data_IF_914750307016
#
_entry.id   IF_914750307016
#
_cell.length_a   1.000
_cell.length_b   1.000
_cell.length_c   1.000
_cell.angle_alpha   90.00
_cell.angle_beta   90.00
_cell.angle_gamma   90.00
#
_symmetry.space_group_name_H-M   'P 1'
#
loop_
_entity.id
_entity.type
_entity.pdbx_description
1 polymer ?
#
# COMPACT_ATOMS: atom_id res chain seq x y z
N UNK A 1 11.17 -19.94 75.24
CA UNK A 1 9.84 -19.96 74.92
C UNK A 1 9.08 -19.31 74.43
N UNK A 2 9.13 -19.25 73.08
CA UNK A 2 8.31 -18.24 72.07
C UNK A 2 8.14 -18.37 70.89
N UNK A 3 6.93 -18.48 70.19
CA UNK A 3 6.25 -19.39 69.22
C UNK A 3 5.85 -18.26 68.37
N UNK A 4 6.57 -18.47 67.31
CA UNK A 4 6.44 -17.49 66.03
C UNK A 4 5.21 -17.65 65.10
N UNK A 5 4.42 -17.23 65.48
CA UNK A 5 2.92 -17.52 64.72
C UNK A 5 3.25 -17.28 63.20
N UNK A 6 3.19 -17.77 62.13
CA UNK A 6 3.32 -17.76 60.62
C UNK A 6 2.17 -16.82 59.85
N UNK A 7 2.38 -15.63 59.30
CA UNK A 7 1.41 -15.35 58.65
C UNK A 7 1.26 -15.71 57.39
N UNK A 8 -0.01 -15.98 56.36
CA UNK A 8 0.03 -16.67 55.65
C UNK A 8 0.44 -15.87 54.25
N UNK A 9 0.97 -16.40 53.37
CA UNK A 9 0.87 -15.85 51.89
C UNK A 9 -0.09 -15.90 51.43
N UNK A 10 -0.33 -14.59 50.70
CA UNK A 10 -1.58 -14.10 49.95
C UNK A 10 -1.35 -14.53 48.60
N UNK A 11 -1.74 -15.72 48.16
CA UNK A 11 -1.80 -16.04 46.77
C UNK A 11 -2.07 -15.20 45.63
N UNK A 12 -1.33 -14.74 44.92
CA UNK A 12 -2.04 -13.36 43.72
C UNK A 12 -2.16 -14.03 43.00
N UNK A 13 -3.52 -14.23 42.77
CA UNK A 13 -4.51 -14.60 41.58
C UNK A 13 -4.55 -14.02 40.36
N UNK A 14 -3.60 -14.73 39.51
CA UNK A 14 -3.04 -14.41 37.88
C UNK A 14 -4.45 -14.20 37.64
N UNK A 15 -5.14 -13.16 37.52
CA UNK A 15 -6.08 -12.85 36.70
C UNK A 15 -6.09 -13.07 35.11
N UNK A 16 -6.44 -14.56 34.65
CA UNK A 16 -6.04 -15.04 33.16
C UNK A 16 -6.79 -14.15 32.90
N UNK A 17 -6.55 -13.68 31.37
CA UNK A 17 -7.26 -12.67 30.21
C UNK A 17 -8.62 -13.76 29.65
N UNK A 18 -10.18 -13.42 30.46
CA UNK A 18 -10.76 -14.49 30.10
C UNK A 18 -10.92 -14.61 28.49
N UNK A 19 -11.45 -15.68 28.27
CA UNK A 19 -11.99 -16.43 27.17
C UNK A 19 -12.62 -15.08 26.35
N UNK A 20 -13.27 -14.85 26.77
CA UNK A 20 -14.26 -13.73 26.30
C UNK A 20 -13.37 -12.74 25.92
N UNK A 21 -12.85 -11.83 26.68
CA UNK A 21 -11.60 -10.88 26.44
C UNK A 21 -11.16 -11.37 24.97
N UNK A 22 -10.61 -12.52 24.90
CA UNK A 22 -9.56 -13.21 23.89
C UNK A 22 -9.97 -13.14 22.52
N UNK A 23 -11.71 -13.41 22.68
CA UNK A 23 -12.54 -13.31 21.70
C UNK A 23 -12.77 -12.51 20.69
N UNK A 24 -13.55 -11.09 21.45
CA UNK A 24 -13.70 -10.13 21.34
C UNK A 24 -12.75 -9.45 21.03
N UNK A 25 -11.14 -9.61 21.56
CA UNK A 25 -9.80 -8.99 20.65
C UNK A 25 -9.86 -9.86 19.24
N UNK A 26 -9.48 -10.94 19.01
CA UNK A 26 -9.88 -11.61 17.69
C UNK A 26 -10.88 -10.73 17.09
N UNK A 27 -12.08 -10.66 17.31
CA UNK A 27 -13.26 -9.88 16.42
C UNK A 27 -12.95 -8.79 16.51
N UNK A 28 -11.74 -7.74 17.11
CA UNK A 28 -11.76 -6.50 16.86
C UNK A 28 -10.37 -6.42 15.93
N UNK A 29 -9.01 -7.85 15.91
CA UNK A 29 -8.34 -7.64 14.94
C UNK A 29 -9.27 -8.60 13.84
N UNK A 30 -10.24 -9.10 13.45
CA UNK A 30 -10.69 -9.44 12.37
C UNK A 30 -11.57 -8.71 11.90
N UNK A 31 -11.90 -7.00 12.54
CA UNK A 31 -12.73 -6.22 12.22
C UNK A 31 -12.59 -5.88 10.74
N UNK A 32 -13.59 -6.11 10.08
CA UNK A 32 -13.37 -5.19 8.59
C UNK A 32 -12.26 -3.92 8.83
N UNK A 33 -11.46 -3.62 7.77
CA UNK A 33 -10.83 -2.33 7.54
C UNK A 33 -12.29 -1.39 7.44
N UNK A 34 -12.58 -0.31 7.75
CA UNK A 34 -14.12 0.33 7.23
C UNK A 34 -13.32 1.47 6.16
N UNK A 35 -14.05 0.99 5.09
CA UNK A 35 -14.10 2.36 3.73
C UNK A 35 -13.53 3.47 4.86
N UNK A 36 -12.73 4.28 4.38
CA UNK A 36 -12.89 5.78 4.93
C UNK A 36 -12.79 6.93 3.22
N UNK A 37 -13.35 6.62 2.28
CA UNK A 37 -12.98 7.17 0.86
C UNK A 37 -14.48 7.77 0.81
N UNK A 38 -14.31 8.14 -0.50
CA UNK A 38 -15.43 8.87 -1.00
C UNK A 38 -16.45 7.74 -1.63
N UNK A 39 -17.31 7.95 -0.66
CA UNK A 39 -18.74 6.72 -1.21
C UNK A 39 -19.25 6.62 -2.46
N UNK A 40 -19.48 7.82 -3.17
CA UNK A 40 -19.75 8.56 -4.21
C UNK A 40 -19.65 9.81 -4.93
N UNK A 41 -20.41 10.17 -5.97
CA UNK A 41 -20.32 11.89 -6.38
C UNK A 41 -19.00 12.00 -6.94
N UNK A 42 -18.22 11.06 -7.64
CA UNK A 42 -16.79 11.36 -8.03
C UNK A 42 -16.89 10.56 -9.74
N UNK A 43 -16.66 11.55 -10.39
CA UNK A 43 -16.50 10.98 -12.13
C UNK A 43 -15.07 10.74 -12.06
N UNK A 44 -14.77 9.56 -13.29
CA UNK A 44 -13.46 9.34 -13.79
C UNK A 44 -13.32 9.87 -15.00
N UNK A 45 -11.76 10.07 -14.98
CA UNK A 45 -11.66 10.59 -16.92
C UNK A 45 -12.01 9.84 -18.20
N UNK A 46 -12.46 10.20 -19.36
CA UNK A 46 -12.83 9.04 -20.23
C UNK A 46 -11.39 8.47 -20.67
N UNK A 47 -11.17 6.84 -21.23
CA UNK A 47 -10.63 6.25 -21.77
C UNK A 47 -9.58 5.45 -20.65
N UNK A 48 -10.68 5.25 -19.33
CA UNK A 48 -10.45 4.20 -18.85
C UNK A 48 -10.71 2.57 -19.26
N UNK A 49 -10.25 1.91 -19.29
CA UNK A 49 -10.31 0.52 -19.49
C UNK A 49 -11.70 0.28 -18.26
N UNK A 50 -12.36 -0.89 -18.22
CA UNK A 50 -13.47 -1.44 -17.45
C UNK A 50 -12.42 -1.91 -16.22
N UNK A 51 -11.67 -2.54 -15.91
CA UNK A 51 -10.81 -2.89 -15.10
C UNK A 51 -10.02 -1.73 -14.35
N UNK A 52 -9.45 -0.24 -14.96
CA UNK A 52 -9.06 0.53 -14.32
C UNK A 52 -10.21 1.04 -13.63
N UNK A 53 -11.49 1.38 -14.48
CA UNK A 53 -12.68 1.85 -13.58
C UNK A 53 -13.00 1.45 -12.48
N UNK A 54 -12.74 0.06 -12.18
CA UNK A 54 -13.05 -0.50 -11.26
C UNK A 54 -12.48 -0.49 -10.38
N UNK A 55 -11.19 -0.97 -10.55
CA UNK A 55 -10.36 -0.65 -9.53
C UNK A 55 -9.73 0.96 -8.80
N UNK A 56 -9.85 1.91 -9.54
CA UNK A 56 -9.89 3.23 -9.41
C UNK A 56 -11.40 3.49 -8.39
N UNK A 57 -12.06 3.42 -8.69
CA UNK A 57 -13.66 3.30 -8.19
C UNK A 57 -13.46 2.40 -6.71
N UNK A 58 -12.83 1.46 -7.02
CA UNK A 58 -12.80 0.83 -5.27
C UNK A 58 -11.96 1.22 -4.44
N UNK A 59 -10.65 1.99 -5.15
CA UNK A 59 -9.44 2.75 -4.42
C UNK A 59 -9.81 3.67 -3.60
N UNK A 60 -11.10 4.59 -4.39
CA UNK A 60 -11.59 5.84 -4.07
C UNK A 60 -12.28 5.18 -3.09
N UNK A 61 -13.50 4.46 -3.26
CA UNK A 61 -14.45 4.20 -1.77
C UNK A 61 -13.30 4.10 -0.67
N UNK A 62 -12.02 3.25 -0.72
CA UNK A 62 -11.56 2.76 -0.20
C UNK A 62 -10.85 4.13 1.16
N UNK A 63 -10.48 4.91 0.52
CA UNK A 63 -9.42 5.99 1.03
C UNK A 63 -8.28 5.66 1.28
N UNK A 64 -7.98 4.45 1.54
CA UNK A 64 -6.57 4.50 1.98
C UNK A 64 -6.51 2.75 1.40
N UNK A 65 -5.19 2.68 0.24
CA UNK A 65 -5.38 1.78 -0.40
C UNK A 65 -4.44 1.14 -0.82
N UNK A 66 -4.04 -0.05 -1.80
CA UNK A 66 -3.00 -0.47 -2.66
C UNK A 66 -3.41 -0.81 -3.72
N UNK A 67 -3.59 -0.49 -4.94
CA UNK A 67 -3.42 -1.05 -6.45
C UNK A 67 -1.90 -2.06 -6.57
N UNK A 68 -2.16 -2.80 -6.55
CA UNK A 68 -1.49 -4.22 -6.89
C UNK A 68 -1.33 -4.76 -8.30
N UNK A 69 -1.54 -4.27 -9.16
CA UNK A 69 -1.67 -4.11 -10.52
C UNK A 69 -0.09 -4.27 -11.91
N UNK A 70 -0.13 -5.72 -12.53
CA UNK A 70 1.09 -6.39 -13.09
C UNK A 70 1.12 -5.02 -14.23
N UNK A 71 2.29 -5.27 -14.46
CA UNK A 71 3.17 -4.08 -15.40
C UNK A 71 2.21 -4.78 -16.75
N UNK A 72 1.94 -3.05 -17.48
CA UNK A 72 1.01 -3.07 -18.67
C UNK A 72 -0.60 -2.47 -18.15
N UNK A 73 -0.83 -2.93 -16.86
CA UNK A 73 -2.40 -2.94 -16.84
C UNK A 73 -2.49 -1.29 -16.61
N UNK A 74 -2.02 -0.42 -16.50
CA UNK A 74 -2.14 0.73 -16.73
C UNK A 74 -2.32 2.14 -15.39
N UNK A 75 -1.17 1.27 -14.37
CA UNK A 75 -1.45 1.60 -12.99
C UNK A 75 -1.27 3.03 -13.02
N UNK A 76 -0.29 3.63 -13.61
CA UNK A 76 -0.03 5.42 -13.97
C UNK A 76 -1.27 6.29 -13.81
N UNK A 77 -2.35 6.11 -14.83
CA UNK A 77 -3.97 6.38 -14.88
C UNK A 77 -4.54 6.12 -14.17
N UNK A 78 -4.41 5.29 -13.39
CA UNK A 78 -5.35 4.98 -12.32
C UNK A 78 -5.65 5.17 -11.00
N UNK A 79 -3.85 5.89 -10.76
CA UNK A 79 -3.28 6.88 -10.04
C UNK A 79 -3.46 8.38 -10.02
N UNK A 80 -3.68 8.94 -11.31
CA UNK A 80 -3.79 10.34 -11.73
C UNK A 80 -5.21 10.30 -11.68
N UNK A 81 -6.29 9.56 -12.18
CA UNK A 81 -7.97 9.48 -12.04
C UNK A 81 -8.09 9.55 -10.52
N UNK A 82 -7.20 8.88 -9.32
CA UNK A 82 -7.83 8.38 -8.21
C UNK A 82 -7.36 10.42 -7.75
N UNK A 83 -6.00 10.51 -7.49
CA UNK A 83 -5.63 11.47 -8.09
C UNK A 83 -6.89 13.00 -8.10
N UNK A 84 -7.32 13.11 -9.38
CA UNK A 84 -7.75 13.55 -9.69
C UNK A 84 -9.08 13.83 -8.99
N UNK A 85 -10.18 12.48 -9.14
CA UNK A 85 -11.39 12.54 -8.09
C UNK A 85 -10.76 12.96 -6.46
N UNK A 86 -9.60 12.84 -5.57
CA UNK A 86 -9.44 13.28 -4.34
C UNK A 86 -9.59 14.60 -3.86
N UNK A 87 -8.58 15.05 -4.81
CA UNK A 87 -8.03 16.89 -5.13
C UNK A 87 -9.73 17.42 -5.66
N UNK A 88 -10.45 17.07 -6.08
CA UNK A 88 -12.12 17.88 -6.41
C UNK A 88 -12.93 17.51 -5.26
N UNK A 89 -12.71 16.18 -4.47
CA UNK A 89 -13.21 15.92 -3.32
C UNK A 89 -13.15 16.86 -2.37
N UNK A 90 -11.45 16.70 -2.08
CA UNK A 90 -11.02 17.45 -0.65
C UNK A 90 -10.90 19.06 -1.00
N UNK A 91 -10.62 19.59 -2.34
CA UNK A 91 -10.74 20.92 -2.21
C UNK A 91 -8.95 21.23 -2.05
N UNK A 92 -8.39 20.12 -2.15
CA UNK A 92 -6.74 20.21 -1.84
C UNK A 92 -6.16 19.67 -2.67
N UNK A 93 -4.93 19.90 -3.02
CA UNK A 93 -3.88 19.45 -3.53
C UNK A 93 -3.23 18.20 -3.29
N UNK A 94 -3.33 17.41 -4.44
CA UNK A 94 -2.64 15.42 -3.96
C UNK A 94 -1.37 15.46 -4.59
N UNK A 95 -0.24 15.52 -3.73
CA UNK A 95 1.10 14.50 -3.57
C UNK A 95 1.03 13.02 -4.46
N UNK A 96 2.10 12.93 -5.72
CA UNK A 96 2.75 12.03 -6.00
C UNK A 96 3.78 11.66 -5.78
N UNK A 97 4.09 10.70 -5.16
CA UNK A 97 6.20 10.30 -4.64
C UNK A 97 5.93 9.25 -5.48
N UNK A 98 7.29 9.22 -7.01
CA UNK A 98 7.56 8.14 -7.89
C UNK A 98 9.02 8.43 -8.20
N UNK A 99 9.52 7.27 -9.03
CA UNK A 99 11.23 7.20 -9.04
C UNK A 99 10.88 8.26 -10.05
N UNK A 100 12.58 8.83 -9.79
CA UNK A 100 13.39 10.46 -10.38
C UNK A 100 12.98 10.22 -11.84
N UNK A 101 13.05 9.11 -12.25
CA UNK A 101 13.20 9.24 -14.03
C UNK A 101 11.72 9.00 -14.00
N UNK A 102 10.74 9.23 -13.63
CA UNK A 102 9.31 8.58 -14.22
C UNK A 102 8.31 9.64 -13.88
N UNK A 103 8.53 11.07 -13.30
CA UNK A 103 7.96 12.31 -12.93
C UNK A 103 7.46 12.87 -14.35
N UNK A 104 8.25 13.30 -15.20
CA UNK A 104 8.02 13.70 -16.59
C UNK A 104 7.17 12.94 -17.38
N UNK A 105 7.30 11.71 -17.26
CA UNK A 105 6.73 10.72 -17.77
C UNK A 105 4.83 10.92 -17.52
N UNK A 106 4.32 10.65 -15.82
CA UNK A 106 3.29 11.20 -15.28
C UNK A 106 2.71 11.84 -15.83
N UNK A 107 3.49 13.19 -15.77
CA UNK A 107 3.28 14.41 -16.69
C UNK A 107 2.55 14.38 -17.85
N UNK A 108 3.21 13.55 -18.85
CA UNK A 108 2.83 13.93 -20.39
C UNK A 108 1.52 12.86 -20.80
N UNK A 109 1.52 11.71 -19.43
CA UNK A 109 0.30 10.75 -19.83
C UNK A 109 -0.88 11.70 -19.17
N UNK A 110 -0.47 12.14 -17.68
CA UNK A 110 -1.99 13.04 -17.70
C UNK A 110 -2.18 13.69 -18.52
N UNK A 111 -1.59 14.70 -19.00
CA UNK A 111 -2.15 15.56 -20.32
C UNK A 111 -2.50 14.68 -21.42
N UNK A 112 -2.35 13.73 -21.68
CA UNK A 112 -3.32 12.69 -22.35
C UNK A 112 -4.64 12.48 -22.24
N UNK A 113 -4.75 12.46 -21.08
CA UNK A 113 -5.96 11.57 -20.84
C UNK A 113 -6.84 13.40 -20.03
N UNK A 114 -6.41 14.49 -20.26
CA UNK A 114 -7.16 15.71 -19.74
C UNK A 114 -6.60 15.80 -18.51
N UNK A 115 -5.75 15.45 -17.91
CA UNK A 115 -5.20 15.39 -16.31
C UNK A 115 -3.99 16.06 -16.59
N UNK A 116 -4.30 17.61 -15.81
CA UNK A 116 -3.13 18.36 -15.46
C UNK A 116 -2.13 17.82 -14.43
N UNK A 117 -0.62 17.64 -14.45
CA UNK A 117 0.36 17.14 -13.61
C UNK A 117 1.46 18.11 -13.51
N UNK A 118 1.85 18.76 -12.11
CA UNK A 118 2.86 19.65 -12.12
C UNK A 118 3.90 18.96 -11.44
N UNK A 119 5.00 18.98 -12.45
CA UNK A 119 6.10 18.34 -11.14
C UNK A 119 7.29 19.38 -10.81
N UNK A 120 7.68 18.87 -9.31
CA UNK A 120 7.32 19.97 -8.52
C UNK A 120 9.29 19.43 -8.15
N UNK A 121 10.15 20.19 -8.04
CA UNK A 121 11.56 19.68 -7.22
C UNK A 121 11.81 20.47 -5.82
N UNK A 122 10.78 22.10 -5.76
CA UNK A 122 11.08 22.39 -4.71
C UNK A 122 9.14 23.03 -4.09
N UNK A 123 9.32 23.16 -2.78
CA UNK A 123 7.31 23.67 -2.47
C UNK A 123 7.31 25.17 -3.46
N UNK A 124 8.04 26.10 -3.51
CA UNK A 124 7.64 26.93 -4.30
C UNK A 124 7.00 26.46 -5.86
N UNK A 125 7.38 25.56 -6.51
CA UNK A 125 7.32 24.79 -7.56
C UNK A 125 5.54 24.38 -7.89
N UNK A 126 5.03 24.05 -6.26
CA UNK A 126 3.37 23.43 -6.32
C UNK A 126 2.46 24.04 -7.15
N UNK A 127 1.21 23.67 -7.48
CA UNK A 127 0.11 23.88 -8.07
C UNK A 127 -0.48 23.53 -6.74
N UNK A 128 -1.24 24.68 -5.84
CA UNK A 128 -2.01 24.37 -4.60
C UNK A 128 -3.10 24.22 -4.82
N UNK A 129 -3.74 23.77 -6.00
CA UNK A 129 -5.25 22.97 -6.00
C UNK A 129 -4.77 21.96 -6.90
N UNK A 130 -3.90 21.86 -7.65
CA UNK A 130 -3.63 20.87 -9.10
C UNK A 130 -3.13 19.23 -7.91
N UNK A 131 -2.39 18.26 -8.97
CA UNK A 131 -1.99 17.18 -8.64
C UNK A 131 -0.33 17.82 -8.89
N UNK A 132 0.23 17.22 -8.03
CA UNK A 132 1.99 17.45 -7.83
C UNK A 132 2.58 16.52 -7.66
N UNK A 133 3.92 16.33 -8.59
CA UNK A 133 4.42 15.03 -8.89
C UNK A 133 5.94 15.52 -7.83
N UNK A 134 6.14 14.63 -7.54
CA UNK A 134 7.90 14.76 -7.00
C UNK A 134 8.15 12.93 -6.80
N UNK A 135 10.01 13.13 -6.45
CA UNK A 135 10.85 12.27 -6.17
C UNK A 135 10.98 11.77 -5.02
N UNK A 136 10.95 10.60 -4.59
CA UNK A 136 10.67 10.22 -2.77
C UNK A 136 11.84 10.82 -2.42
N UNK A 137 13.28 11.13 -2.79
CA UNK A 137 14.18 12.11 -1.44
C UNK A 137 13.56 13.35 -1.57
N UNK A 138 12.77 13.90 -2.00
CA UNK A 138 12.66 15.20 -2.13
C UNK A 138 11.46 15.39 -1.20
N UNK A 139 10.42 14.19 -0.88
CA UNK A 139 9.24 14.50 -0.23
C UNK A 139 9.61 14.95 1.15
N UNK A 140 10.81 15.05 1.52
CA UNK A 140 11.15 15.82 3.04
C UNK A 140 10.62 17.20 3.00
N UNK A 141 10.66 17.67 2.19
CA UNK A 141 10.76 19.14 1.46
C UNK A 141 9.42 19.89 1.58
N UNK A 142 8.28 18.68 1.44
CA UNK A 142 7.12 19.19 1.12
C UNK A 142 6.15 19.32 2.33
N UNK A 143 5.67 20.13 2.91
CA UNK A 143 4.54 20.18 4.38
C UNK A 143 3.29 19.26 4.14
N UNK A 144 3.25 17.91 4.47
CA UNK A 144 2.52 16.73 4.15
C UNK A 144 1.32 17.46 4.55
N UNK A 145 0.43 18.41 5.56
CA UNK A 145 -0.64 19.05 6.07
C UNK A 145 -1.63 19.80 4.70
N UNK A 146 -0.66 19.98 3.77
CA UNK A 146 -1.19 21.13 2.54
C UNK A 146 -2.39 19.45 1.76
N UNK A 147 -1.70 18.52 2.07
CA UNK A 147 -2.31 17.58 1.22
C UNK A 147 -3.80 16.69 1.22
N UNK A 148 -5.07 16.95 0.55
CA UNK A 148 -5.93 16.11 1.05
C UNK A 148 -5.60 14.60 0.55
N UNK A 149 -4.76 14.16 -0.10
CA UNK A 149 -4.10 12.68 -0.35
C UNK A 149 -2.61 12.53 -1.22
N UNK A 150 -2.20 11.23 -0.81
CA UNK A 150 -0.97 11.03 -1.33
C UNK A 150 -1.11 9.87 -2.09
N UNK A 151 -0.05 9.59 -3.16
CA UNK A 151 -0.33 8.61 -3.92
C UNK A 151 1.49 8.07 -3.76
N UNK A 152 1.94 6.49 -4.06
CA UNK A 152 3.21 6.24 -4.13
C UNK A 152 3.37 5.18 -5.71
N UNK A 153 3.73 5.91 -6.65
CA UNK A 153 4.37 4.89 -8.05
C UNK A 153 5.39 4.22 -7.47
N UNK A 154 5.13 3.54 -7.79
CA UNK A 154 6.27 1.84 -7.80
C UNK A 154 6.74 1.88 -6.32
N UNK A 155 5.28 1.56 -5.42
CA UNK A 155 5.46 1.41 -4.30
C UNK A 155 6.85 0.31 -3.23
N UNK A 156 6.90 -0.43 -4.20
CA UNK A 156 7.73 -1.35 -3.78
C UNK A 156 9.01 -0.71 -3.21
N UNK A 157 9.49 0.31 -3.10
CA UNK A 157 10.39 1.27 -2.67
C UNK A 157 10.21 1.38 -0.82
N UNK A 158 9.35 1.30 -0.39
CA UNK A 158 8.98 0.96 0.46
C UNK A 158 8.69 -0.52 1.59
N UNK A 159 9.16 -1.54 0.84
CA UNK A 159 9.09 -3.02 0.97
C UNK A 159 9.70 -3.14 1.79
N UNK A 160 11.34 -2.34 2.32
CA UNK A 160 11.83 -2.62 3.32
C UNK A 160 11.50 -2.14 4.63
N UNK A 161 11.41 -2.79 5.87
CA UNK A 161 10.87 -2.11 7.03
C UNK A 161 11.70 -1.78 7.59
N UNK A 162 13.06 -1.21 7.44
CA UNK A 162 14.53 -0.59 8.27
C UNK A 162 14.69 0.45 7.49
N UNK A 163 14.26 1.00 6.14
CA UNK A 163 14.89 2.55 5.95
C UNK A 163 14.23 3.52 6.46
N UNK A 164 15.10 4.59 6.03
CA UNK A 164 14.69 5.75 6.67
C UNK A 164 13.46 6.30 6.28
N UNK A 165 13.64 6.04 4.50
CA UNK A 165 12.41 6.32 3.72
C UNK A 165 11.25 5.92 3.98
N UNK A 166 10.56 4.84 4.52
CA UNK A 166 9.56 4.63 4.95
C UNK A 166 8.98 4.93 6.28
N UNK A 167 10.03 5.32 7.20
CA UNK A 167 10.57 5.82 8.74
C UNK A 167 9.88 7.56 8.57
N UNK A 168 10.74 7.82 7.23
CA UNK A 168 9.67 9.74 6.91
C UNK A 168 8.86 9.58 6.09
N UNK A 169 8.32 8.61 5.40
CA UNK A 169 7.13 8.46 4.89
C UNK A 169 5.63 8.36 5.84
N UNK A 170 6.25 7.16 6.98
CA UNK A 170 4.97 6.88 7.75
C UNK A 170 4.74 8.56 8.68
N UNK A 171 5.95 8.85 9.08
CA UNK A 171 5.71 10.08 10.29
C UNK A 171 5.08 11.25 9.45
N UNK A 172 5.26 11.36 8.10
CA UNK A 172 5.20 12.80 7.33
C UNK A 172 3.57 12.49 6.89
N UNK A 173 3.43 11.31 6.50
CA UNK A 173 1.93 11.42 5.99
C UNK A 173 0.77 10.38 6.69
N UNK A 174 1.16 10.32 7.85
CA UNK A 174 -0.11 9.62 8.65
C UNK A 174 -0.96 10.15 9.23
N UNK A 175 -1.03 11.51 8.92
CA UNK A 175 -2.57 12.21 9.31
C UNK A 175 -2.93 12.78 7.81
N UNK A 176 -2.70 12.42 6.87
CA UNK A 176 -3.37 12.90 5.41
C UNK A 176 -4.31 11.78 5.28
N UNK A 177 -5.53 12.01 4.36
CA UNK A 177 -6.61 11.41 4.68
C UNK A 177 -6.82 10.44 3.41
N UNK A 178 -6.15 10.37 2.16
CA UNK A 178 -6.17 9.80 1.52
C UNK A 178 -5.01 9.01 0.84
N UNK A 179 -4.63 7.69 0.92
CA UNK A 179 -3.39 7.19 0.02
C UNK A 179 -3.62 6.29 -0.45
N UNK A 180 -2.48 6.20 -1.20
CA UNK A 180 -2.46 4.85 -2.43
C UNK A 180 -1.19 4.49 -2.14
N UNK A 181 -0.84 3.27 -2.50
CA UNK A 181 0.06 2.62 -2.71
C UNK A 181 0.02 2.03 -4.11
N UNK A 182 0.75 2.06 -4.94
CA UNK A 182 0.83 1.23 -6.62
C UNK A 182 1.91 0.57 -6.88
N UNK A 183 1.74 -0.85 -7.41
CA UNK A 183 3.12 -1.71 -7.83
C UNK A 183 2.66 -2.62 -8.40
N UNK A 184 3.64 -3.20 -9.34
CA UNK A 184 3.39 -4.56 -9.50
C UNK A 184 3.99 -5.55 -8.88
N UNK A 185 4.77 -5.20 -7.98
CA UNK A 185 5.87 -5.96 -7.20
C UNK A 185 6.09 -6.01 -5.88
N UNK A 186 4.39 -5.89 -5.27
CA UNK A 186 4.13 -5.74 -3.59
C UNK A 186 5.37 -6.26 -2.72
N UNK A 187 5.42 -7.77 -2.61
CA UNK A 187 6.29 -8.41 -1.93
C UNK A 187 6.86 -9.53 -2.84
N UNK A 188 8.18 -8.97 -3.39
CA UNK A 188 8.81 -9.56 -4.44
C UNK A 188 9.70 -10.72 -3.25
N UNK A 189 10.04 -10.28 -2.30
CA UNK A 189 10.64 -11.48 -1.67
C UNK A 189 10.05 -12.50 -0.77
N UNK A 190 9.29 -11.87 0.06
CA UNK A 190 8.01 -12.37 1.60
C UNK A 190 6.89 -11.95 1.41
N UNK A 191 6.12 -11.93 1.91
CA UNK A 191 5.06 -11.72 1.74
C UNK A 191 4.48 -10.44 3.28
N UNK A 192 5.68 -10.54 3.99
CA UNK A 192 6.08 -9.65 5.21
C UNK A 192 6.27 -8.35 4.79
N UNK A 193 6.67 -8.41 3.56
CA UNK A 193 6.92 -6.92 2.89
C UNK A 193 5.46 -6.46 2.58
N UNK A 194 4.55 -7.17 2.60
CA UNK A 194 2.80 -6.27 2.65
C UNK A 194 2.70 -5.46 3.83
N UNK A 195 2.98 -5.65 4.72
CA UNK A 195 3.14 -4.72 6.48
C UNK A 195 3.40 -3.49 6.12
N UNK A 196 4.57 -3.30 5.39
CA UNK A 196 4.92 -1.72 4.95
C UNK A 196 3.67 -0.84 4.36
N UNK A 197 3.31 -1.74 3.99
CA UNK A 197 2.42 -1.36 2.89
C UNK A 197 1.21 -0.57 3.80
N UNK A 198 0.42 -1.91 4.45
CA UNK A 198 -0.42 -1.73 5.53
C UNK A 198 -0.19 -0.39 6.63
N UNK A 199 0.84 -0.51 7.20
CA UNK A 199 1.28 0.90 8.13
C UNK A 199 1.35 1.99 7.37
N UNK A 200 1.80 1.75 5.99
CA UNK A 200 1.55 3.40 5.78
C UNK A 200 0.11 3.89 5.36
N UNK A 201 -0.39 2.65 4.90
CA UNK A 201 -1.88 2.89 4.57
C UNK A 201 -2.83 3.33 5.80
N UNK A 202 -2.19 2.97 7.19
CA UNK A 202 -2.34 2.77 8.44
C UNK A 202 -3.49 1.99 8.26
N UNK A 203 -3.69 0.69 8.25
CA UNK A 203 -4.24 -0.78 8.51
C UNK A 203 -4.03 -1.36 9.65
N UNK A 204 -3.02 -0.99 10.05
CA UNK A 204 -1.79 -1.56 10.99
C UNK A 204 -0.79 -1.58 11.07
N UNK A 205 -0.13 -1.60 12.04
CA UNK A 205 1.27 -2.08 11.94
C UNK A 205 1.90 -3.39 11.33
N UNK A 206 3.30 -3.52 11.24
CA UNK A 206 3.65 -4.72 10.52
C UNK A 206 4.28 -5.38 11.73
N UNK A 207 4.47 -5.31 12.76
CA UNK A 207 4.53 -6.12 14.44
C UNK A 207 3.53 -6.71 14.32
N UNK A 208 2.01 -5.80 14.38
CA UNK A 208 0.93 -6.38 14.51
C UNK A 208 0.39 -7.56 13.39
N UNK A 209 0.51 -7.00 12.26
CA UNK A 209 0.36 -8.06 11.10
C UNK A 209 1.32 -9.31 11.45
N UNK A 210 2.45 -9.17 11.63
CA UNK A 210 3.43 -10.29 11.75
C UNK A 210 2.90 -10.95 13.09
N UNK A 211 2.13 -10.66 13.98
CA UNK A 211 1.89 -11.28 15.35
C UNK A 211 0.45 -12.15 14.76
N UNK A 212 -0.14 -11.47 14.51
CA UNK A 212 -1.48 -12.15 13.69
C UNK A 212 -1.33 -13.36 12.96
N UNK A 213 -0.52 -12.81 11.66
CA UNK A 213 -0.38 -13.94 10.79
C UNK A 213 0.66 -14.91 10.49
N UNK A 214 2.05 -14.51 11.05
CA UNK A 214 3.44 -14.94 10.88
C UNK A 214 3.85 -15.78 12.22
N UNK A 215 4.53 -17.23 12.25
CA UNK A 215 5.12 -17.47 13.20
C UNK A 215 6.77 -17.38 12.65
N UNK A 216 7.78 -17.44 13.54
CA UNK A 216 8.87 -17.79 13.50
C UNK A 216 9.18 -19.19 13.04
N UNK A 217 10.26 -19.59 12.20
CA UNK A 217 10.46 -20.56 11.28
C UNK A 217 11.74 -21.26 12.42
N UNK A 218 11.30 -22.32 13.13
CA UNK A 218 12.28 -23.11 14.06
C UNK A 218 13.79 -22.91 14.43
N UNK A 219 14.23 -21.29 14.32
CA UNK A 219 15.48 -21.47 14.84
C UNK A 219 16.89 -19.93 14.31
N UNK A 220 16.03 -18.96 13.61
CA UNK A 220 16.10 -18.28 12.98
C UNK A 220 15.24 -17.25 13.10
N UNK A 221 15.62 -15.77 14.34
CA UNK A 221 14.69 -14.98 14.65
C UNK A 221 14.58 -13.88 13.10
N UNK A 222 14.96 -13.47 12.49
CA UNK A 222 14.68 -13.14 11.29
C UNK A 222 13.88 -14.05 10.28
N UNK A 223 13.56 -14.68 9.89
CA UNK A 223 12.54 -15.67 9.26
C UNK A 223 11.19 -15.73 9.63
N UNK A 224 10.01 -14.99 8.53
CA UNK A 224 8.81 -15.63 9.36
C UNK A 224 8.38 -15.88 8.14
N UNK A 225 7.45 -17.18 8.73
CA UNK A 225 6.62 -18.00 7.64
C UNK A 225 5.10 -17.67 8.34
N UNK A 226 4.39 -17.68 7.16
CA UNK A 226 2.79 -17.57 7.13
C UNK A 226 2.24 -18.66 7.75
N UNK A 227 1.18 -18.73 9.31
CA UNK A 227 0.86 -19.45 9.34
C UNK A 227 0.01 -20.15 8.55
N UNK A 228 0.06 -21.82 8.40
CA UNK A 228 -0.90 -22.24 7.28
C UNK A 228 -2.20 -22.42 8.04
N UNK A 229 -2.98 -22.22 9.07
CA UNK A 229 -4.17 -22.05 9.27
C UNK A 229 -4.65 -20.80 8.99
N UNK A 230 -3.91 -19.94 8.93
CA UNK A 230 -4.09 -18.01 8.49
C UNK A 230 -4.29 -18.13 7.35
N UNK A 231 -3.53 -18.35 6.54
CA UNK A 231 -3.57 -18.17 5.11
C UNK A 231 -4.71 -17.88 4.23
N UNK A 232 -5.85 -18.01 4.80
CA UNK A 232 -6.81 -18.00 3.95
C UNK A 232 -7.42 -15.92 4.54
N UNK A 233 -7.82 -16.15 6.11
CA UNK A 233 -7.62 -14.93 6.68
C UNK A 233 -6.94 -14.15 6.11
N UNK A 234 -5.56 -14.55 5.74
CA UNK A 234 -4.65 -13.64 5.61
C UNK A 234 -4.83 -12.49 4.47
N UNK A 235 -5.13 -13.49 3.23
CA UNK A 235 -5.14 -13.11 2.17
C UNK A 235 -6.96 -12.66 2.38
N UNK A 236 -8.12 -12.56 2.71
CA UNK A 236 -8.99 -11.63 3.14
C UNK A 236 -8.64 -10.34 3.84
N UNK A 237 -8.19 -10.68 4.54
CA UNK A 237 -7.84 -9.44 5.46
C UNK A 237 -6.58 -8.36 4.35
N UNK A 238 -5.77 -9.01 3.31
CA UNK A 238 -5.00 -8.53 2.59
C UNK A 238 -6.34 -7.55 1.53
N UNK A 239 -7.01 -8.55 0.73
CA UNK A 239 -8.31 -7.66 0.00
C UNK A 239 -9.42 -6.77 0.37
N UNK A 240 -9.46 -6.71 1.69
CA UNK A 240 -9.79 -5.12 2.20
C UNK A 240 -8.72 -4.07 2.05
N UNK A 241 -7.95 -4.10 2.16
CA UNK A 241 -6.84 -2.29 1.52
C UNK A 241 -6.37 -3.22 0.24
N UNK A 242 -5.85 -4.12 -0.10
CA UNK A 242 -4.93 -3.71 -1.42
C UNK A 242 -5.85 -5.23 -2.56
N UNK A 243 -6.20 -4.32 -3.95
CA UNK A 243 -6.01 -5.28 -4.67
C UNK A 243 -4.85 -6.09 -5.75
N UNK A 244 -5.18 -7.09 -5.37
CA UNK A 244 -3.99 -7.80 -6.59
C UNK A 244 -4.66 -8.40 -7.88
N UNK A 245 -4.23 -7.71 -8.98
CA UNK A 245 -4.47 -8.14 -10.50
C UNK A 245 -3.54 -8.45 -11.39
N UNK A 246 -3.53 -9.57 -11.96
CA UNK A 246 -2.63 -9.86 -12.97
C UNK A 246 -2.84 -9.65 -14.08
N UNK A 247 -4.50 -9.74 -14.82
CA UNK A 247 -5.05 -9.47 -15.93
C UNK A 247 -6.23 -8.88 -15.76
N UNK A 248 -6.77 -7.80 -16.65
CA UNK A 248 -8.20 -7.75 -16.57
C UNK A 248 -9.39 -9.39 -16.27
N UNK A 249 -8.97 -10.07 -16.64
CA UNK A 249 -10.04 -11.21 -16.29
C UNK A 249 -10.18 -11.61 -14.47
N UNK A 250 -9.09 -11.62 -14.00
CA UNK A 250 -9.15 -11.50 -12.53
C UNK A 250 -10.43 -10.89 -11.89
N UNK A 251 -10.86 -9.52 -12.30
CA UNK A 251 -11.88 -8.77 -12.33
C UNK A 251 -13.21 -8.97 -12.81
N UNK A 252 -13.10 -10.13 -13.78
CA UNK A 252 -14.49 -10.40 -14.90
C UNK A 252 -14.27 -10.06 -16.14
N UNK A 253 -13.44 -9.15 -16.42
CA UNK A 253 -13.22 -8.28 -17.63
C UNK A 253 -12.47 -9.09 -18.98
N UNK A 254 -12.71 -8.72 -19.82
CA UNK A 254 -11.64 -9.99 -21.16
C UNK A 254 -10.62 -9.30 -21.33
N UNK A 255 -9.29 -10.09 -21.40
CA UNK A 255 -7.90 -9.77 -21.54
C UNK A 255 -7.73 -9.14 -22.67
N UNK A 256 -8.36 -9.21 -23.80
CA UNK A 256 -8.39 -8.25 -25.18
C UNK A 256 -6.56 -8.24 -25.53
N UNK A 257 -6.37 -6.63 -25.64
CA UNK A 257 -5.25 -6.23 -25.77
C UNK A 257 -4.21 -6.60 -24.50
N UNK A 258 -4.54 -7.24 -23.46
CA UNK A 258 -3.52 -7.42 -22.61
C UNK A 258 -3.05 -8.86 -23.22
N UNK A 259 -3.37 -9.85 -24.07
CA UNK A 259 -3.01 -11.19 -24.40
C UNK A 259 -1.76 -10.43 -24.94
N UNK A 260 -0.67 -11.09 -24.67
CA UNK A 260 0.69 -10.95 -25.06
C UNK A 260 1.33 -12.06 -25.87
N UNK A 261 1.83 -11.65 -26.76
CA UNK A 261 2.47 -12.39 -28.02
C UNK A 261 3.40 -13.97 -26.82
N UNK A 262 3.61 -14.78 -27.55
CA UNK A 262 4.06 -16.06 -26.88
C UNK A 262 5.89 -15.03 -26.81
N UNK A 263 6.57 -15.68 -25.80
CA UNK A 263 7.68 -15.35 -25.30
C UNK A 263 8.49 -16.19 -26.23
N UNK A 264 9.83 -15.20 -27.55
CA UNK A 264 10.71 -16.18 -28.15
C UNK A 264 11.90 -15.99 -27.08
N UNK A 265 12.70 -16.70 -26.91
CA UNK A 265 13.83 -16.59 -26.23
C UNK A 265 15.12 -17.26 -27.15
N UNK A 266 15.75 -16.12 -27.42
CA UNK A 266 17.01 -16.49 -28.26
C UNK A 266 18.26 -16.66 -27.49
N UNK A 267 18.53 -17.27 -27.50
CA UNK A 267 20.01 -17.72 -26.96
C UNK A 267 21.05 -16.97 -27.69
N UNK A 268 22.29 -16.25 -27.33
CA UNK A 268 23.20 -16.08 -27.82
C UNK A 268 24.66 -16.53 -26.83
N UNK A 269 25.34 -17.23 -27.27
CA UNK A 269 26.73 -17.47 -26.74
C UNK A 269 27.86 -16.49 -27.63
N UNK A 270 28.28 -15.29 -26.47
CA UNK A 270 29.76 -14.89 -26.95
C UNK A 270 30.60 -15.44 -26.38
N UNK A 271 31.69 -16.18 -27.12
CA UNK A 271 32.97 -16.72 -26.40
C UNK A 271 33.57 -15.15 -26.80
N UNK A 272 34.13 -14.83 -25.35
CA UNK A 272 34.89 -13.71 -25.17
C UNK A 272 36.32 -14.01 -25.29
N UNK A 273 37.23 -13.59 -26.39
CA UNK A 273 38.88 -14.25 -27.17
C UNK A 273 39.44 -13.38 -25.40
N UNK A 274 39.48 -14.31 -24.44
CA UNK A 274 40.79 -14.33 -23.23
C UNK A 274 42.32 -13.21 -24.32
N UNK A 275 42.26 -12.56 -24.49
CA UNK A 275 43.81 -11.80 -25.17
C UNK A 275 44.77 -11.16 -23.48
#
# INVERSE_FOLDING_TARGET
MGIRTGEPHEDREQQGVGVSDYLQMVERKLAAVPPSGIASGFSLPPGLFGHQQALTSWALRRGRSAIFADTGLGKMLMELAWADAVRKHTVMPVLGLCPLAVAAQIAAEGLRFGIEVNVCREPGDMNPGGINVTNYDRAHKFDPRQFGGVFLDESSVIKHHNTKTLAALLEAFSRTPYRLCATATPAPNDWTELGTHAEFLGVCTRTEMLAEFFVHDGGETQVWRLKGHAQREFWRWVSQWGAMVRKPSDLGFEDGAYNLPALLLHEHTVESLNT
#
